data_IF_601580362322
#
_entry.id   IF_601580362322
#
_cell.length_a   1.000
_cell.length_b   1.000
_cell.length_c   1.000
_cell.angle_alpha   90.00
_cell.angle_beta   90.00
_cell.angle_gamma   90.00
#
_symmetry.space_group_name_H-M   'P 1'
#
loop_
_entity.id
_entity.type
_entity.pdbx_description
1 polymer ?
#
# COMPACT_ATOMS: atom_id res chain seq x y z
N UNK A 1 6.74 15.32 -4.40
CA UNK A 1 5.73 15.75 -5.47
C UNK A 1 5.10 14.17 -5.70
N UNK A 2 3.82 14.55 -5.72
CA UNK A 2 2.94 12.51 -5.60
C UNK A 2 2.67 12.70 -7.23
N UNK A 3 2.72 13.59 -7.94
CA UNK A 3 2.19 12.90 -8.85
C UNK A 3 3.08 12.22 -10.04
N UNK A 4 4.13 12.62 -10.17
CA UNK A 4 5.17 11.53 -10.95
C UNK A 4 5.50 10.41 -10.04
N UNK A 5 5.36 10.15 -8.73
CA UNK A 5 5.44 8.99 -8.06
C UNK A 5 4.25 7.91 -8.23
N UNK A 6 2.98 8.39 -8.34
CA UNK A 6 1.85 7.87 -8.96
C UNK A 6 1.98 7.28 -10.18
N UNK A 7 2.11 8.12 -11.22
CA UNK A 7 2.80 7.72 -12.39
C UNK A 7 3.57 6.39 -12.01
N UNK A 8 4.78 6.02 -11.60
CA UNK A 8 5.37 5.48 -11.53
C UNK A 8 4.93 3.68 -10.99
N UNK A 9 4.40 4.55 -9.89
CA UNK A 9 3.68 3.42 -9.23
C UNK A 9 2.57 2.67 -10.26
N UNK A 10 1.69 2.92 -11.26
CA UNK A 10 0.71 2.22 -11.99
C UNK A 10 1.56 1.54 -12.85
N UNK A 11 2.68 2.38 -13.39
CA UNK A 11 3.89 1.66 -13.95
C UNK A 11 4.05 0.66 -13.82
N UNK A 12 4.28 0.67 -12.28
CA UNK A 12 4.94 -1.04 -11.75
C UNK A 12 3.63 -1.56 -11.45
N UNK A 13 2.64 -1.31 -11.25
CA UNK A 13 1.20 -2.21 -11.24
C UNK A 13 0.92 -2.95 -12.54
N UNK A 14 1.28 -2.18 -13.92
CA UNK A 14 0.97 -3.25 -14.95
C UNK A 14 2.40 -3.68 -15.09
N UNK A 15 3.41 -3.56 -15.21
CA UNK A 15 4.82 -4.43 -15.02
C UNK A 15 4.32 -5.98 -13.90
N UNK A 16 3.77 -5.72 -12.95
CA UNK A 16 3.43 -6.72 -12.13
C UNK A 16 2.42 -7.39 -12.24
N UNK A 17 1.72 -7.23 -13.17
CA UNK A 17 0.65 -8.06 -13.83
C UNK A 17 -0.57 -8.01 -13.02
N UNK A 18 -0.74 -6.92 -12.32
CA UNK A 18 -2.04 -6.55 -11.33
C UNK A 18 -2.83 -7.33 -11.72
N UNK A 19 -3.84 -7.57 -10.67
CA UNK A 19 -5.58 -7.73 -11.05
C UNK A 19 -6.26 -6.49 -11.03
N UNK A 20 -7.24 -6.17 -11.76
CA UNK A 20 -7.86 -4.97 -12.12
C UNK A 20 -7.64 -4.40 -13.13
N UNK A 21 -8.23 -3.01 -12.82
CA UNK A 21 -8.22 -1.67 -13.57
C UNK A 21 -7.38 -0.32 -12.41
N UNK A 22 -6.35 -0.42 -13.19
CA UNK A 22 -5.41 1.02 -12.02
C UNK A 22 -4.67 1.95 -13.30
N UNK A 23 -5.79 3.04 -13.46
CA UNK A 23 -5.11 4.23 -14.56
C UNK A 23 -4.82 5.61 -13.65
N UNK A 24 -3.55 6.37 -13.93
CA UNK A 24 -3.13 7.35 -13.75
C UNK A 24 -3.52 8.08 -14.81
N UNK A 25 -3.93 9.51 -14.17
CA UNK A 25 -4.22 10.92 -15.13
C UNK A 25 -3.78 11.83 -14.42
N UNK A 26 -3.14 12.93 -15.88
CA UNK A 26 -2.83 14.09 -15.26
C UNK A 26 -3.89 14.78 -15.26
N UNK A 27 -4.75 14.72 -15.73
CA UNK A 27 -6.12 15.02 -14.71
C UNK A 27 -6.46 15.53 -13.26
N UNK A 28 -6.70 17.03 -12.57
CA UNK A 28 -7.20 16.49 -11.45
C UNK A 28 -8.52 16.28 -11.20
N UNK A 29 -9.07 14.82 -10.87
CA UNK A 29 -10.31 14.15 -10.65
C UNK A 29 -10.86 14.79 -9.42
N UNK A 30 -12.39 14.88 -9.67
CA UNK A 30 -13.65 15.60 -8.55
C UNK A 30 -13.53 14.38 -7.56
N UNK A 31 -13.15 14.80 -6.70
CA UNK A 31 -13.23 13.70 -5.16
C UNK A 31 -14.07 14.35 -4.51
N UNK A 32 -15.91 13.71 -4.64
CA UNK A 32 -16.76 14.56 -3.92
C UNK A 32 -17.07 14.08 -2.46
N UNK A 33 -16.83 12.81 -2.54
CA UNK A 33 -16.74 12.01 -1.22
C UNK A 33 -16.02 10.32 -1.06
N UNK A 34 -15.26 10.15 0.21
CA UNK A 34 -15.57 11.20 1.23
C UNK A 34 -14.62 12.51 1.60
N UNK A 35 -14.67 13.09 2.65
CA UNK A 35 -13.99 14.49 2.60
C UNK A 35 -12.73 14.19 2.82
N UNK A 36 -11.32 14.09 1.88
CA UNK A 36 -9.80 13.77 1.92
C UNK A 36 -9.53 15.15 1.64
N UNK A 37 -8.16 15.10 2.81
CA UNK A 37 -7.31 15.68 2.38
C UNK A 37 -5.76 15.08 2.64
N UNK A 38 -4.92 16.24 2.00
CA UNK A 38 -3.69 16.02 2.06
C UNK A 38 -3.06 15.47 0.65
N UNK A 39 -2.21 13.82 1.23
CA UNK A 39 -1.81 12.78 0.10
C UNK A 39 -2.89 12.09 -0.42
N UNK A 40 -3.63 11.64 0.52
CA UNK A 40 -4.86 10.53 0.00
C UNK A 40 -5.93 11.25 -0.77
N UNK A 41 -6.01 12.68 -1.03
CA UNK A 41 -6.33 13.50 -1.69
C UNK A 41 -6.26 13.13 -2.90
N UNK A 42 -4.48 13.93 -3.63
CA UNK A 42 -3.83 13.56 -4.04
C UNK A 42 -3.81 12.16 -5.13
N UNK A 43 -3.77 11.31 -4.01
CA UNK A 43 -3.56 10.02 -4.65
C UNK A 43 -5.17 9.52 -5.57
N UNK A 44 -6.24 9.71 -4.92
CA UNK A 44 -7.27 9.69 -5.71
C UNK A 44 -7.88 10.93 -6.58
N UNK A 45 -7.16 12.02 -6.88
CA UNK A 45 -7.17 12.64 -8.09
C UNK A 45 -6.80 12.73 -9.08
N UNK A 46 -5.56 11.47 -9.45
CA UNK A 46 -4.89 11.00 -10.11
C UNK A 46 -4.42 9.57 -10.77
N UNK A 47 -5.79 9.02 -9.84
CA UNK A 47 -5.75 7.93 -10.03
C UNK A 47 -7.40 7.35 -10.13
N UNK A 48 -7.35 6.69 -11.35
CA UNK A 48 -9.32 6.14 -11.82
C UNK A 48 -9.00 4.29 -11.92
N UNK A 49 -9.71 3.95 -11.04
CA UNK A 49 -10.25 2.78 -11.08
C UNK A 49 -11.70 2.11 -10.23
N UNK A 50 -12.19 1.36 -10.94
CA UNK A 50 -14.15 1.36 -10.35
C UNK A 50 -14.05 0.15 -9.19
N UNK A 51 -13.07 -1.12 -9.57
CA UNK A 51 -13.03 -2.15 -8.62
C UNK A 51 -11.64 -2.39 -7.86
N UNK A 52 -11.32 -3.24 -7.00
CA UNK A 52 -10.27 -3.22 -6.19
C UNK A 52 -8.95 -3.58 -6.99
N UNK A 53 -7.70 -2.87 -7.29
CA UNK A 53 -6.71 -3.07 -7.78
C UNK A 53 -5.35 -3.76 -7.13
N UNK A 54 -5.52 -5.16 -7.30
CA UNK A 54 -4.47 -6.12 -6.86
C UNK A 54 -3.12 -6.38 -7.26
N UNK A 55 -2.29 -5.65 -6.78
CA UNK A 55 -1.02 -5.78 -7.00
C UNK A 55 -0.09 -7.20 -6.06
N UNK A 56 0.20 -8.53 -7.17
CA UNK A 56 0.51 -9.84 -6.53
C UNK A 56 1.88 -10.01 -6.33
N UNK A 57 2.26 -10.87 -5.87
CA UNK A 57 3.09 -11.58 -5.06
C UNK A 57 3.24 -11.46 -3.82
N UNK A 58 2.98 -12.63 -3.01
CA UNK A 58 3.08 -12.62 -1.53
C UNK A 58 4.64 -12.49 -1.37
N UNK A 59 4.79 -11.95 0.10
CA UNK A 59 4.36 -11.90 0.98
C UNK A 59 3.07 -11.01 1.20
N UNK A 60 3.58 -9.68 0.42
CA UNK A 60 3.06 -8.76 0.42
C UNK A 60 2.13 -7.83 -0.46
N UNK A 61 1.36 -8.97 -0.76
CA UNK A 61 0.54 -8.57 -1.55
C UNK A 61 -0.82 -7.72 -1.44
N UNK A 62 -1.02 -6.56 -2.22
CA UNK A 62 -1.67 -5.05 -1.73
C UNK A 62 -2.68 -4.96 -2.59
N UNK A 63 -4.11 -4.72 -1.98
CA UNK A 63 -5.06 -4.64 -2.78
C UNK A 63 -5.87 -3.28 -2.67
N UNK A 64 -6.15 -2.57 -3.70
CA UNK A 64 -6.06 -1.38 -3.58
C UNK A 64 -7.68 -0.73 -3.58
N UNK A 65 -8.13 0.30 -2.90
CA UNK A 65 -9.87 0.52 -2.70
C UNK A 65 -9.90 1.10 -3.17
N UNK A 66 -11.28 1.16 -4.43
CA UNK A 66 -11.47 2.15 -4.91
C UNK A 66 -12.38 3.67 -4.33
N UNK A 67 -12.09 5.01 -4.47
CA UNK A 67 -12.79 5.73 -3.98
C UNK A 67 -14.39 6.08 -2.91
N UNK A 68 -15.25 4.97 -4.02
CA UNK A 68 -16.90 4.96 -2.99
C UNK A 68 -17.00 3.80 -2.37
N UNK A 69 -15.72 2.89 -1.87
CA UNK A 69 -15.71 1.90 -1.29
C UNK A 69 -14.95 2.04 0.15
N UNK A 70 -14.29 3.21 -0.11
CA UNK A 70 -13.53 3.64 1.48
C UNK A 70 -14.43 3.65 2.44
N UNK A 71 -15.49 4.13 2.72
CA UNK A 71 -16.41 4.44 3.57
C UNK A 71 -16.91 3.15 3.90
N UNK A 72 -17.26 2.26 3.38
CA UNK A 72 -17.84 0.86 3.57
C UNK A 72 -16.69 0.29 4.02
N UNK A 73 -15.48 0.22 3.37
CA UNK A 73 -14.33 -0.51 4.18
C UNK A 73 -13.91 -0.32 5.45
N UNK A 74 -13.75 1.36 5.68
CA UNK A 74 -13.45 1.82 7.30
C UNK A 74 -14.61 1.43 8.15
N UNK A 75 -16.03 1.49 7.93
CA UNK A 75 -16.73 1.02 8.98
C UNK A 75 -16.64 -0.60 9.55
N UNK A 76 -15.92 -1.01 8.74
CA UNK A 76 -15.59 -2.67 9.15
C UNK A 76 -14.08 -2.72 10.34
N UNK A 77 -13.28 -1.83 10.80
CA UNK A 77 -12.77 -2.03 11.57
C UNK A 77 -12.70 -0.79 12.07
N UNK A 78 -13.88 -0.23 12.29
CA UNK A 78 -14.22 0.71 13.97
C UNK A 78 -13.98 0.18 15.49
N UNK A 79 -12.96 -0.47 15.82
CA UNK A 79 -12.70 -0.16 16.83
C UNK A 79 -12.59 0.65 18.20
N UNK A 80 -12.33 0.58 19.26
CA UNK A 80 -12.10 1.84 20.48
C UNK A 80 -10.97 2.59 20.09
N UNK A 81 -9.70 2.29 19.17
CA UNK A 81 -9.13 3.05 19.02
C UNK A 81 -8.78 3.45 17.53
N UNK A 82 -10.06 3.57 16.87
CA UNK A 82 -10.18 3.80 15.65
C UNK A 82 -10.63 5.67 15.51
N UNK A 83 -9.85 6.76 14.80
CA UNK A 83 -10.19 7.79 14.99
C UNK A 83 -11.29 8.14 13.33
N UNK A 84 -11.75 8.99 13.68
CA UNK A 84 -12.51 9.67 12.15
C UNK A 84 -11.83 10.13 10.99
N UNK A 85 -10.45 10.98 11.22
CA UNK A 85 -9.72 10.57 10.57
C UNK A 85 -9.17 9.61 9.42
N UNK A 86 -9.28 8.52 10.10
CA UNK A 86 -8.57 7.24 9.59
C UNK A 86 -9.67 6.82 7.72
N UNK A 87 -8.73 6.65 6.95
CA UNK A 87 -9.98 6.20 5.79
C UNK A 87 -8.93 5.06 5.47
N UNK A 88 -9.41 4.08 5.54
CA UNK A 88 -8.82 2.74 4.64
C UNK A 88 -8.78 2.91 3.31
N UNK A 89 -7.78 2.61 2.28
CA UNK A 89 -7.32 2.78 1.00
C UNK A 89 -6.92 1.54 0.37
N UNK A 90 -6.33 0.59 1.45
CA UNK A 90 -6.07 -0.53 0.59
C UNK A 90 -5.98 -1.74 2.00
N UNK A 91 -6.08 -2.92 1.75
CA UNK A 91 -5.84 -3.62 2.09
C UNK A 91 -4.57 -5.41 1.98
N UNK A 92 -4.43 -5.73 2.64
CA UNK A 92 -3.73 -6.93 2.74
C UNK A 92 -4.55 -7.91 1.87
N UNK A 93 -3.98 -9.38 1.39
CA UNK A 93 -5.09 -10.93 1.15
C UNK A 93 -5.58 -11.13 1.97
N UNK A 94 -4.88 -10.91 3.37
CA UNK A 94 -6.13 -11.20 4.90
C UNK A 94 -6.71 -10.42 5.06
N UNK A 95 -7.42 -9.86 4.14
CA UNK A 95 -8.11 -8.54 4.71
C UNK A 95 -7.52 -7.31 5.63
N UNK A 96 -6.53 -7.45 6.00
CA UNK A 96 -5.81 -6.27 6.93
C UNK A 96 -6.09 -5.05 6.87
N UNK A 97 -6.50 -3.87 7.10
CA UNK A 97 -7.05 -2.93 6.79
C UNK A 97 -5.49 -1.96 6.62
N UNK A 98 -5.13 -1.27 5.57
CA UNK A 98 -4.11 -0.18 5.49
C UNK A 98 -4.83 1.21 5.37
N UNK A 99 -4.43 2.10 6.42
CA UNK A 99 -5.44 3.53 5.98
C UNK A 99 -4.23 4.55 6.17
N UNK A 100 -5.11 5.93 5.81
CA UNK A 100 -3.96 7.28 6.21
C UNK A 100 -4.90 7.80 7.07
N UNK A 101 -4.20 8.51 7.93
CA UNK A 101 -4.74 9.74 8.99
C UNK A 101 -5.06 10.62 8.14
N UNK A 102 -5.83 11.67 8.03
CA UNK A 102 -6.40 12.56 7.59
C UNK A 102 -6.12 14.10 8.35
N UNK A 103 -5.32 14.13 9.54
CA UNK A 103 -4.95 15.23 10.10
C UNK A 103 -3.62 15.91 9.55
N UNK A 104 -3.14 15.30 8.52
CA UNK A 104 -1.94 15.80 8.18
C UNK A 104 -1.70 15.32 6.67
N UNK A 105 -1.64 16.43 6.21
CA UNK A 105 -1.09 16.78 4.56
C UNK A 105 -0.33 15.25 4.16
N UNK A 106 0.73 14.99 4.89
CA UNK A 106 0.97 13.77 4.54
C UNK A 106 0.59 12.56 4.44
N UNK A 107 -0.66 12.41 5.12
CA UNK A 107 -1.23 11.16 5.70
C UNK A 107 -0.70 10.37 5.53
N UNK A 108 0.03 9.85 7.05
CA UNK A 108 0.69 9.12 7.52
C UNK A 108 0.06 7.81 7.67
N UNK A 109 0.45 6.67 7.06
CA UNK A 109 0.12 5.13 6.76
C UNK A 109 -0.05 4.14 7.77
N UNK A 110 -1.14 3.36 8.33
CA UNK A 110 -0.96 2.73 9.56
C UNK A 110 -2.03 1.64 8.75
N UNK A 111 -1.43 0.52 9.58
CA UNK A 111 -1.87 -0.54 9.16
C UNK A 111 -2.68 -1.61 10.40
N UNK A 112 -3.58 -2.29 10.72
CA UNK A 112 -4.05 -3.23 11.80
C UNK A 112 -4.28 -4.82 11.35
N UNK A 113 -4.22 -5.74 12.32
CA UNK A 113 -3.86 -6.81 12.02
C UNK A 113 -5.45 -7.48 13.02
N UNK A 114 -6.37 -8.14 12.45
CA UNK A 114 -7.60 -8.52 13.17
C UNK A 114 -7.20 -9.45 14.57
N UNK A 115 -8.01 -9.39 15.46
CA UNK A 115 -7.72 -9.47 17.00
C UNK A 115 -6.46 -9.26 17.36
N UNK A 116 -5.75 -8.45 17.10
CA UNK A 116 -4.62 -7.66 17.61
C UNK A 116 -5.13 -6.14 18.33
N UNK A 117 -4.81 -5.57 19.29
CA UNK A 117 -4.68 -4.54 19.48
C UNK A 117 -3.43 -3.37 19.50
N UNK A 118 -2.56 -4.08 18.49
CA UNK A 118 -1.46 -3.19 17.99
C UNK A 118 -1.95 -2.58 16.90
N UNK A 119 -1.63 -1.15 16.55
CA UNK A 119 -1.32 -0.34 15.69
C UNK A 119 -0.22 -0.14 14.78
N UNK A 120 0.05 -0.57 13.91
CA UNK A 120 1.35 -0.45 12.97
C UNK A 120 1.53 0.68 12.34
N UNK A 121 2.74 1.66 12.80
CA UNK A 121 2.78 2.90 11.94
C UNK A 121 3.41 2.28 10.86
N UNK A 122 3.23 2.34 9.41
CA UNK A 122 4.11 1.67 8.14
C UNK A 122 4.70 2.47 7.60
N UNK A 123 3.73 4.02 7.59
CA UNK A 123 4.89 5.12 7.03
C UNK A 123 4.58 6.63 7.36
N UNK A 124 5.37 7.16 7.55
CA UNK A 124 5.35 8.92 7.86
C UNK A 124 4.39 10.17 7.23
N UNK A 125 4.06 8.84 5.93
CA UNK A 125 3.28 9.52 4.40
C UNK A 125 2.98 8.60 3.67
N UNK A 126 2.01 8.83 2.54
CA UNK A 126 1.34 8.29 2.06
C UNK A 126 2.73 7.93 1.05
N UNK A 127 3.27 9.27 0.09
CA UNK A 127 4.65 9.15 -0.67
C UNK A 127 5.48 8.09 -0.17
N UNK A 128 5.73 8.52 1.00
CA UNK A 128 6.96 7.37 1.37
C UNK A 128 6.28 6.13 1.44
N UNK A 129 5.14 5.83 1.59
CA UNK A 129 4.53 4.66 1.25
C UNK A 129 4.63 3.62 -0.03
N UNK A 130 4.01 4.31 -0.59
CA UNK A 130 4.19 4.38 -2.10
C UNK A 130 5.60 3.73 -3.03
N UNK A 131 6.53 4.66 -2.50
CA UNK A 131 7.77 4.43 -3.01
C UNK A 131 7.93 3.31 -2.35
N UNK A 132 8.17 3.07 -1.37
CA UNK A 132 9.25 1.93 -0.78
C UNK A 132 7.84 0.69 -1.22
N UNK A 133 6.97 0.38 -1.46
CA UNK A 133 6.54 -0.28 -2.03
C UNK A 133 6.62 -0.96 -3.64
N UNK A 134 6.84 0.49 -4.25
CA UNK A 134 7.11 0.24 -5.66
C UNK A 134 8.65 -0.11 -5.92
N UNK A 135 9.54 0.17 -4.93
CA UNK A 135 10.96 -0.14 -4.81
C UNK A 135 10.76 -1.79 -4.39
N UNK A 136 10.14 -2.57 -3.81
CA UNK A 136 9.91 -3.98 -3.37
C UNK A 136 9.16 -4.72 -4.55
N UNK A 137 8.11 -4.07 -5.08
CA UNK A 137 7.55 -4.57 -6.54
C UNK A 137 8.79 -4.59 -7.52
N UNK A 138 9.56 -3.50 -7.66
CA UNK A 138 10.36 -3.47 -8.71
C UNK A 138 11.94 -4.12 -8.95
N UNK A 139 11.63 -4.59 -7.53
CA UNK A 139 12.70 -5.63 -7.38
C UNK A 139 12.37 -7.17 -7.72
N UNK A 140 11.19 -7.64 -7.36
CA UNK A 140 10.45 -8.58 -7.42
C UNK A 140 10.31 -9.16 -8.69
N UNK A 141 9.76 -7.78 -9.67
CA UNK A 141 9.60 -8.14 -11.01
C UNK A 141 10.96 -7.53 -12.15
N UNK A 142 12.21 -7.30 -12.08
CA UNK A 142 13.76 -7.34 -12.44
C UNK A 142 14.13 -8.17 -12.09
N UNK A 143 14.47 -8.76 -11.06
CA UNK A 143 15.73 -9.47 -10.24
C UNK A 143 14.92 -11.04 -10.19
N UNK A 144 13.40 -11.01 -10.01
CA UNK A 144 12.85 -12.49 -9.67
C UNK A 144 12.02 -12.53 -11.18
N UNK A 145 11.92 -11.62 -12.06
CA UNK A 145 10.51 -11.82 -12.90
C UNK A 145 9.49 -12.18 -12.49
N UNK A 146 8.75 -11.72 -11.24
CA UNK A 146 7.77 -11.68 -10.82
C UNK A 146 7.39 -13.53 -10.58
N UNK A 147 8.70 -14.26 -9.76
CA UNK A 147 9.05 -15.61 -9.00
C UNK A 147 9.85 -15.48 -7.86
N UNK A 148 9.32 -15.63 -6.85
CA UNK A 148 10.39 -15.02 -6.11
C UNK A 148 10.60 -16.77 -4.84
N UNK A 149 9.67 -17.78 -5.34
CA UNK A 149 10.03 -18.64 -4.79
C UNK A 149 10.73 -20.17 -5.19
N UNK A 150 11.66 -20.79 -4.71
CA UNK A 150 12.25 -21.71 -4.92
C UNK A 150 11.41 -23.27 -5.50
N UNK A 151 10.78 -23.07 -4.76
CA UNK A 151 9.70 -24.18 -5.57
C UNK A 151 8.22 -23.83 -5.12
N UNK A 152 7.29 -24.69 -5.64
CA UNK A 152 5.93 -24.67 -6.39
C UNK A 152 5.26 -24.70 -4.59
N UNK A 153 5.70 -25.08 -3.68
CA UNK A 153 5.61 -25.44 -2.10
C UNK A 153 5.40 -24.08 -1.24
N UNK A 154 5.93 -23.18 -2.09
CA UNK A 154 5.94 -21.32 -1.78
C UNK A 154 6.68 -21.42 -0.15
N UNK A 155 7.28 -22.79 0.33
CA UNK A 155 8.10 -22.55 1.09
C UNK A 155 9.24 -21.72 1.61
N UNK A 156 9.96 -21.46 0.49
CA UNK A 156 11.23 -20.81 0.81
C UNK A 156 11.39 -19.57 -0.12
N UNK A 157 12.32 -18.31 -0.19
CA UNK A 157 12.39 -17.47 -0.95
C UNK A 157 13.78 -17.75 -1.77
N UNK A 158 13.91 -17.39 -2.94
CA UNK A 158 15.10 -17.81 -3.72
C UNK A 158 16.31 -16.49 -3.10
N UNK A 159 17.19 -16.77 -3.24
CA UNK A 159 18.58 -16.50 -2.45
C UNK A 159 18.73 -15.08 -2.58
N UNK A 160 18.41 -14.42 -1.97
CA UNK A 160 18.85 -12.83 -1.85
C UNK A 160 17.18 -11.96 -1.89
N UNK A 161 15.79 -12.54 -2.25
CA UNK A 161 15.05 -11.85 -2.23
C UNK A 161 14.58 -10.58 -1.02
N UNK A 162 14.86 -11.93 0.27
CA UNK A 162 14.42 -10.89 1.93
C UNK A 162 15.63 -10.08 1.94
N UNK A 163 17.03 -10.25 1.70
CA UNK A 163 17.63 -9.15 1.83
C UNK A 163 17.52 -8.32 1.25
N UNK A 164 17.85 -8.41 -0.23
CA UNK A 164 17.04 -7.25 -1.27
C UNK A 164 15.92 -6.44 -0.46
N UNK A 165 14.95 -7.16 0.07
CA UNK A 165 13.93 -6.73 0.31
C UNK A 165 13.94 -5.50 1.67
N UNK A 166 14.83 -5.86 2.36
CA UNK A 166 15.38 -5.27 3.59
C UNK A 166 16.44 -4.34 3.32
N UNK A 167 17.05 -4.01 2.50
CA UNK A 167 17.72 -3.12 2.04
C UNK A 167 16.93 -2.12 1.47
N UNK A 168 15.86 -2.43 0.91
CA UNK A 168 14.95 -1.00 -0.05
C UNK A 168 14.07 -0.89 1.47
N UNK A 169 13.74 -1.42 2.79
CA UNK A 169 12.97 -0.67 3.75
C UNK A 169 14.11 -0.14 4.67
N UNK A 170 15.17 -0.30 4.79
CA UNK A 170 16.24 0.43 5.17
C UNK A 170 16.71 1.45 4.89
N UNK A 171 16.64 1.87 3.17
CA UNK A 171 16.94 2.83 2.42
C UNK A 171 15.54 3.74 2.42
N UNK A 172 14.69 3.27 2.07
CA UNK A 172 13.46 4.54 2.01
C UNK A 172 13.00 4.73 3.41
N UNK A 173 12.71 3.97 4.27
CA UNK A 173 11.66 4.10 5.64
C UNK A 173 12.53 4.67 6.82
N UNK A 174 12.14 5.56 7.50
CA UNK A 174 13.04 6.06 8.86
C UNK A 174 12.56 5.12 9.68
N UNK A 175 13.71 4.85 10.74
CA UNK A 175 14.15 3.93 11.86
C UNK A 175 12.84 3.45 12.30
N UNK A 176 12.06 4.51 12.81
CA UNK A 176 10.85 4.48 13.64
C UNK A 176 9.90 3.51 13.41
N UNK A 177 9.57 3.35 11.79
CA UNK A 177 8.76 2.93 11.22
C UNK A 177 9.28 1.13 10.52
N UNK A 178 10.46 0.82 10.28
CA UNK A 178 11.01 0.04 10.08
C UNK A 178 10.45 -1.62 10.38
N UNK A 179 10.32 -1.35 12.11
CA UNK A 179 9.81 -2.60 12.42
C UNK A 179 8.64 -3.18 12.51
N UNK A 180 7.58 -1.53 12.38
CA UNK A 180 6.22 -2.09 12.22
C UNK A 180 5.86 -2.78 10.73
N UNK A 181 6.68 -1.78 9.84
CA UNK A 181 6.58 -2.04 8.69
C UNK A 181 6.59 -3.52 8.23
N UNK A 182 8.02 -3.92 8.45
CA UNK A 182 8.28 -5.38 8.21
C UNK A 182 7.32 -6.17 9.25
N UNK A 183 6.99 -6.09 10.42
CA UNK A 183 6.01 -7.48 10.92
C UNK A 183 4.76 -7.71 10.17
N UNK A 184 4.12 -6.17 10.09
CA UNK A 184 2.99 -5.77 9.13
C UNK A 184 2.53 -6.39 7.61
N UNK A 185 3.75 -6.08 6.59
CA UNK A 185 3.59 -6.31 5.24
C UNK A 185 4.10 -7.84 5.12
N UNK A 186 5.12 -8.82 5.95
CA UNK A 186 6.08 -9.70 5.69
C UNK A 186 6.00 -10.86 6.71
N UNK A 187 4.89 -10.50 7.83
CA UNK A 187 5.02 -12.16 8.59
C UNK A 187 5.64 -11.70 9.75
#
# INVERSE_FOLDING_TARGET
MMFNLLKEFVEVYHRNKGLGELVFTSDCLHVEKPDLSGQLKEFYQHLSFEEEAYFRGAPYDLALIPLPLCEAASEGWQDTSWKESYVVFAHMMGDEPIFCDLTSELSPVFGKIPGNSKLYCLSPSLSTFLSTYSQMKKLEITKFENDIYIDEDLSDYKEGFLTGIMAIIEEQLPEAYRKDFIEFMLG
#
